data_IF_658391149567
#
_entry.id   IF_658391149567
#
_cell.length_a   1.000
_cell.length_b   1.000
_cell.length_c   1.000
_cell.angle_alpha   90.00
_cell.angle_beta   90.00
_cell.angle_gamma   90.00
#
_symmetry.space_group_name_H-M   'P 1'
#
loop_
_entity.id
_entity.type
_entity.pdbx_description
1 polymer ?
#
# COMPACT_ATOMS: atom_id res chain seq x y z
N UNK A 1 -11.81 33.91 7.92
CA UNK A 1 -10.59 33.68 7.65
C UNK A 1 -10.34 32.43 6.59
N UNK A 2 -10.00 32.69 5.38
CA UNK A 2 -9.57 31.71 5.04
C UNK A 2 -7.84 31.63 4.70
N UNK A 3 -7.62 30.16 4.82
CA UNK A 3 -6.39 30.17 4.89
C UNK A 3 -5.94 29.22 3.52
N UNK A 4 -5.39 30.13 2.29
CA UNK A 4 -4.95 29.38 1.31
C UNK A 4 -3.48 28.75 1.36
N UNK A 5 -2.81 27.65 1.24
CA UNK A 5 -1.69 26.94 1.74
C UNK A 5 -1.63 26.55 0.24
N UNK A 6 -1.00 27.20 -0.60
CA UNK A 6 -0.10 27.38 -1.44
C UNK A 6 1.43 26.33 -1.62
N UNK A 7 1.51 25.24 -2.26
CA UNK A 7 3.07 24.69 -1.65
C UNK A 7 4.05 25.42 -2.89
N UNK A 8 4.72 26.17 -1.97
CA UNK A 8 5.11 26.89 -2.68
C UNK A 8 6.96 26.96 -3.53
N UNK A 9 7.35 25.30 -2.82
CA UNK A 9 8.48 24.55 -3.21
C UNK A 9 8.56 23.16 -3.35
N UNK A 10 8.24 22.45 -3.87
CA UNK A 10 8.88 21.08 -3.95
C UNK A 10 10.13 20.37 -4.36
N UNK A 11 10.88 21.08 -3.63
CA UNK A 11 12.46 21.10 -3.25
C UNK A 11 12.58 19.67 -3.59
N UNK A 12 11.99 19.05 -2.76
CA UNK A 12 11.73 17.47 -2.38
C UNK A 12 11.78 16.35 -3.73
N UNK A 13 11.28 16.36 -4.66
CA UNK A 13 11.39 15.97 -5.96
C UNK A 13 12.82 16.37 -6.86
N UNK A 14 13.21 17.63 -6.97
CA UNK A 14 14.01 17.72 -8.35
C UNK A 14 15.33 17.22 -7.33
N UNK A 15 15.46 17.43 -5.93
CA UNK A 15 16.91 16.68 -5.23
C UNK A 15 16.93 15.15 -5.44
N UNK A 16 15.24 14.91 -5.33
CA UNK A 16 15.38 13.20 -5.38
C UNK A 16 15.48 12.41 -6.67
N UNK A 17 15.23 13.34 -7.83
CA UNK A 17 15.54 12.83 -9.03
C UNK A 17 16.35 13.34 -9.92
N UNK A 18 17.26 14.24 -9.30
CA UNK A 18 18.96 14.23 -9.58
C UNK A 18 19.80 12.73 -8.91
N UNK A 19 19.65 12.78 -7.46
CA UNK A 19 19.79 12.07 -6.82
C UNK A 19 19.89 10.59 -7.38
N UNK A 20 18.86 10.29 -7.93
CA UNK A 20 18.02 8.94 -8.99
C UNK A 20 19.33 9.00 -9.89
N UNK A 21 19.36 10.10 -11.20
CA UNK A 21 19.98 10.06 -11.88
C UNK A 21 21.61 9.63 -11.57
N UNK A 22 21.98 10.12 -10.29
CA UNK A 22 23.59 10.08 -9.97
C UNK A 22 23.84 9.15 -9.53
N UNK A 23 22.59 7.74 -9.37
CA UNK A 23 22.68 6.75 -8.52
C UNK A 23 23.20 5.59 -9.25
N UNK A 24 24.13 5.04 -8.14
CA UNK A 24 25.03 3.75 -9.18
C UNK A 24 24.24 2.52 -8.94
N UNK A 25 22.99 2.42 -7.86
CA UNK A 25 22.09 1.61 -8.02
C UNK A 25 20.50 1.86 -8.11
N UNK A 26 19.66 3.02 -8.93
CA UNK A 26 18.71 2.98 -8.35
C UNK A 26 17.87 2.12 -8.67
N UNK A 27 17.94 0.46 -9.04
CA UNK A 27 16.81 -0.27 -8.80
C UNK A 27 16.52 -0.50 -7.37
N UNK A 28 17.66 -0.16 -6.16
CA UNK A 28 17.76 -0.58 -5.00
C UNK A 28 16.65 0.61 -4.22
N UNK A 29 16.62 1.66 -4.78
CA UNK A 29 15.87 2.61 -4.44
C UNK A 29 14.16 2.32 -4.69
N UNK A 30 14.21 2.25 -6.06
CA UNK A 30 12.49 1.23 -6.61
C UNK A 30 12.16 0.33 -5.32
N UNK A 31 13.43 -0.51 -4.98
CA UNK A 31 12.64 -1.82 -4.08
C UNK A 31 12.63 -1.08 -2.72
N UNK A 32 13.28 -0.41 -1.69
CA UNK A 32 12.93 -0.01 -0.97
C UNK A 32 11.54 0.74 -0.96
N UNK A 33 10.77 1.80 -1.88
CA UNK A 33 9.72 2.31 -2.33
C UNK A 33 8.59 1.19 -2.13
N UNK A 34 8.88 -0.35 -3.18
CA UNK A 34 8.21 -1.13 -2.78
C UNK A 34 7.77 -1.71 -1.38
N UNK A 35 8.83 -1.86 -1.40
CA UNK A 35 8.56 -2.58 0.50
C UNK A 35 7.87 -1.70 1.59
N UNK A 36 8.28 -0.55 1.37
CA UNK A 36 7.70 0.48 2.25
C UNK A 36 5.89 -0.14 1.44
N UNK A 37 5.34 0.20 0.44
CA UNK A 37 4.20 -0.11 0.07
C UNK A 37 3.55 -1.23 0.42
N UNK A 38 4.46 -2.73 0.32
CA UNK A 38 3.98 -3.89 0.91
C UNK A 38 4.24 -3.51 2.66
N UNK A 39 5.22 -3.43 3.06
CA UNK A 39 4.75 -3.25 4.83
C UNK A 39 3.52 -2.43 5.72
N UNK A 40 3.33 -1.42 4.94
CA UNK A 40 1.97 -0.29 4.63
C UNK A 40 0.58 -1.00 4.49
N UNK A 41 0.73 -2.01 3.31
CA UNK A 41 -0.44 -3.26 3.16
C UNK A 41 -0.33 -4.06 3.78
N UNK A 42 0.64 -4.86 4.11
CA UNK A 42 0.49 -6.01 5.44
C UNK A 42 -0.25 -5.53 6.76
N UNK A 43 0.51 -4.37 6.95
CA UNK A 43 0.17 -3.64 8.48
C UNK A 43 -1.68 -3.15 8.64
N UNK A 44 -2.07 -2.43 7.46
CA UNK A 44 -3.35 -1.94 7.36
C UNK A 44 -4.57 -3.49 7.56
N UNK A 45 -4.20 -4.45 7.65
CA UNK A 45 -5.03 -5.36 8.37
C UNK A 45 -5.24 -5.18 9.37
N UNK A 46 -4.22 -4.89 10.28
CA UNK A 46 -4.31 -4.59 11.83
C UNK A 46 -4.18 -3.54 12.51
N UNK A 47 -3.56 -2.29 11.27
CA UNK A 47 -3.70 -1.09 12.07
C UNK A 47 -4.59 -0.19 11.38
N UNK A 48 -5.43 0.75 11.57
CA UNK A 48 -6.85 0.86 10.32
C UNK A 48 -6.29 2.30 10.71
N UNK A 49 -5.14 3.01 11.13
CA UNK A 49 -4.56 4.19 10.55
C UNK A 49 -4.15 4.49 9.70
N UNK A 50 -3.40 2.97 8.74
CA UNK A 50 -2.68 2.49 7.59
C UNK A 50 -3.73 2.73 6.61
N UNK A 51 -4.50 2.65 6.70
CA UNK A 51 -6.14 1.95 5.41
C UNK A 51 -6.39 3.54 4.89
N UNK A 52 -6.61 3.63 3.25
CA UNK A 52 -6.73 4.88 2.63
C UNK A 52 -8.30 5.28 3.14
N UNK A 53 -8.87 4.32 3.25
CA UNK A 53 -10.66 4.35 4.17
C UNK A 53 -11.12 3.11 5.11
N UNK A 54 -11.53 3.70 6.34
CA UNK A 54 -12.11 2.83 7.34
C UNK A 54 -12.74 1.67 6.59
N UNK A 55 -12.90 0.90 6.98
CA UNK A 55 -13.36 -0.50 6.41
C UNK A 55 -14.57 -0.66 6.96
N UNK A 56 -15.43 -1.32 6.16
CA UNK A 56 -16.89 -1.11 6.78
C UNK A 56 -16.73 -2.32 7.53
N UNK A 57 -17.97 -2.54 8.54
CA UNK A 57 -18.31 -3.16 9.35
C UNK A 57 -18.97 -4.72 8.78
N UNK A 58 -18.23 -5.62 9.91
CA UNK A 58 -19.30 -7.20 9.20
C UNK A 58 -20.57 -7.19 9.70
N UNK A 59 -21.53 -7.47 8.26
CA UNK A 59 -22.73 -7.86 9.14
C UNK A 59 -22.87 -8.85 10.25
N UNK A 60 -23.68 -8.47 11.24
CA UNK A 60 -24.15 -9.09 12.49
C UNK A 60 -24.16 -10.96 12.28
N UNK A 61 -24.61 -11.74 10.89
CA UNK A 61 -25.06 -12.47 10.46
C UNK A 61 -24.09 -13.25 10.11
N UNK A 62 -22.67 -12.20 9.26
CA UNK A 62 -21.48 -12.64 9.02
C UNK A 62 -20.59 -13.05 10.20
N UNK A 63 -20.89 -12.28 11.13
CA UNK A 63 -19.78 -12.33 12.20
C UNK A 63 -20.52 -13.67 13.15
N UNK A 64 -21.90 -14.26 13.10
CA UNK A 64 -22.09 -15.06 13.84
C UNK A 64 -21.47 -16.41 12.85
N UNK A 65 -21.85 -16.75 11.72
CA UNK A 65 -21.23 -17.48 10.62
C UNK A 65 -19.48 -17.61 10.60
N UNK A 66 -18.68 -16.69 11.30
CA UNK A 66 -17.80 -16.78 11.29
C UNK A 66 -17.17 -17.43 12.51
N UNK A 67 -17.65 -16.84 13.49
CA UNK A 67 -17.60 -17.45 15.10
C UNK A 67 -17.99 -19.06 15.16
N UNK A 68 -18.87 -19.46 14.57
CA UNK A 68 -19.44 -20.52 14.02
C UNK A 68 -18.54 -21.82 13.76
N UNK A 69 -17.41 -21.11 13.14
CA UNK A 69 -16.24 -21.64 12.00
C UNK A 69 -15.22 -21.94 12.62
N UNK A 70 -15.55 -20.98 13.90
CA UNK A 70 -13.89 -21.09 14.67
C UNK A 70 -13.15 -19.32 14.24
N UNK A 71 -14.03 -18.70 13.42
CA UNK A 71 -12.61 -17.61 13.45
C UNK A 71 -13.09 -16.18 13.89
N UNK A 72 -11.90 -15.52 14.07
CA UNK A 72 -12.42 -14.10 14.45
C UNK A 72 -12.96 -13.75 13.83
N UNK A 73 -13.76 -11.96 14.70
CA UNK A 73 -14.63 -10.95 13.79
C UNK A 73 -14.28 -10.05 13.08
N UNK A 74 -12.53 -9.98 12.83
CA UNK A 74 -12.09 -8.98 12.17
C UNK A 74 -12.81 -9.00 10.37
N UNK A 75 -12.74 -8.17 9.67
CA UNK A 75 -12.43 -8.38 8.16
C UNK A 75 -11.38 -8.93 7.53
N UNK A 76 -11.88 -9.38 6.31
CA UNK A 76 -10.19 -9.91 5.83
C UNK A 76 -9.76 -10.90 6.26
N UNK A 77 -9.47 -11.41 7.67
CA UNK A 77 -8.70 -12.08 8.59
C UNK A 77 -9.57 -13.35 9.08
N UNK A 78 -8.85 -14.67 7.84
CA UNK A 78 -9.88 -15.64 8.26
C UNK A 78 -8.28 -16.82 8.79
N UNK A 79 -7.24 -16.63 7.63
CA UNK A 79 -6.16 -17.82 7.64
C UNK A 79 -4.79 -16.34 7.91
N UNK A 80 -5.37 -15.14 7.45
CA UNK A 80 -4.15 -14.08 7.47
C UNK A 80 -3.61 -14.22 6.08
N UNK A 81 -4.37 -15.23 5.27
CA UNK A 81 -3.44 -15.25 3.99
C UNK A 81 -3.59 -13.67 2.92
N UNK A 82 -4.19 -13.70 3.02
CA UNK A 82 -4.49 -12.35 2.20
C UNK A 82 -3.63 -10.96 2.69
N UNK A 83 -3.81 -10.94 4.13
CA UNK A 83 -2.70 -9.89 4.42
C UNK A 83 -1.07 -10.52 4.32
N UNK A 84 -0.93 -11.52 4.09
CA UNK A 84 0.37 -11.85 3.70
C UNK A 84 0.81 -11.68 2.05
N UNK A 85 -0.27 -11.55 1.41
CA UNK A 85 -0.14 -11.24 -0.08
C UNK A 85 0.49 -10.40 -0.61
N UNK A 86 0.39 -9.01 -0.44
CA UNK A 86 1.10 -8.05 -0.96
C UNK A 86 2.92 -7.86 -0.85
N UNK A 87 3.17 -7.94 -2.06
CA UNK A 87 4.66 -8.03 -2.08
C UNK A 87 5.17 -7.09 -3.71
N UNK A 88 6.50 -7.26 -3.93
CA UNK A 88 7.02 -6.92 -4.70
C UNK A 88 6.65 -8.05 -5.97
N UNK A 89 6.40 -7.72 -7.13
CA UNK A 89 6.12 -8.51 -8.32
C UNK A 89 7.29 -8.01 -9.19
N UNK A 90 7.48 -6.93 -9.68
CA UNK A 90 8.63 -6.35 -10.47
C UNK A 90 9.29 -5.32 -9.98
N UNK A 91 10.80 -5.40 -10.37
CA UNK A 91 11.55 -3.73 -10.10
C UNK A 91 12.15 -3.79 -10.77
N UNK A 92 12.44 -2.15 -11.44
CA UNK A 92 13.67 -1.74 -12.64
C UNK A 92 14.06 -0.79 -11.96
N UNK A 93 14.91 0.08 -12.52
CA UNK A 93 15.77 1.35 -12.31
C UNK A 93 14.85 2.15 -11.93
N UNK A 94 13.48 2.59 -12.89
CA UNK A 94 12.79 3.58 -12.88
C UNK A 94 11.45 2.96 -12.02
N UNK A 95 11.16 1.90 -11.88
CA UNK A 95 9.54 1.28 -11.76
C UNK A 95 9.53 0.25 -10.74
N UNK A 96 8.47 0.25 -9.79
CA UNK A 96 8.30 -0.89 -8.42
C UNK A 96 6.71 -1.13 -9.12
N UNK A 97 6.64 -2.60 -9.22
CA UNK A 97 5.53 -2.79 -8.88
C UNK A 97 4.74 -3.86 -7.93
N UNK A 98 4.14 -3.49 -7.12
CA UNK A 98 3.37 -3.87 -6.14
C UNK A 98 2.15 -4.64 -6.31
N UNK A 99 1.77 -6.05 -5.88
CA UNK A 99 0.53 -6.70 -6.32
C UNK A 99 0.64 -7.74 -5.23
N UNK A 100 -0.54 -8.60 -5.56
CA UNK A 100 -0.62 -9.73 -4.90
C UNK A 100 -1.26 -10.94 -5.71
N UNK A 101 -0.83 -12.46 -5.05
CA UNK A 101 -1.39 -13.24 -6.46
C UNK A 101 -2.26 -14.14 -5.64
N UNK A 102 -3.08 -13.77 -4.49
CA UNK A 102 -4.33 -14.34 -3.67
C UNK A 102 -5.54 -14.24 -5.06
N UNK A 103 -6.00 -15.33 -5.45
CA UNK A 103 -6.90 -15.16 -5.96
C UNK A 103 -8.15 -16.19 -5.47
N UNK A 104 -9.58 -16.86 -5.89
CA UNK A 104 -10.67 -17.16 -5.78
C UNK A 104 -11.38 -17.69 -7.13
N UNK A 105 -11.13 -18.72 -7.28
CA UNK A 105 -11.62 -19.40 -8.98
C UNK A 105 -10.44 -18.30 -9.39
N UNK A 106 -11.11 -17.99 -10.47
CA UNK A 106 -10.99 -16.92 -11.63
C UNK A 106 -10.23 -15.36 -11.38
N UNK A 107 -11.09 -15.10 -9.97
CA UNK A 107 -10.91 -13.72 -9.63
C UNK A 107 -9.70 -13.23 -8.91
N UNK A 108 -8.92 -12.42 -8.72
CA UNK A 108 -8.11 -11.72 -7.74
C UNK A 108 -8.53 -10.94 -6.78
N UNK A 109 -8.66 -12.09 -5.21
CA UNK A 109 -9.12 -11.75 -4.42
C UNK A 109 -8.80 -10.49 -3.52
N UNK A 110 -7.52 -9.57 -3.37
CA UNK A 110 -7.30 -8.94 -3.19
C UNK A 110 -7.72 -7.51 -4.31
N UNK A 111 -8.01 -7.63 -5.40
CA UNK A 111 -8.70 -7.05 -6.29
C UNK A 111 -10.63 -6.20 -5.97
N UNK A 112 -10.56 -7.34 -5.59
CA UNK A 112 -12.15 -7.68 -4.58
C UNK A 112 -12.48 -6.54 -3.77
N UNK A 113 -11.06 -7.33 -2.91
CA UNK A 113 -11.38 -6.41 -1.73
C UNK A 113 -10.80 -4.91 -1.56
N UNK A 114 -10.16 -4.78 -2.95
CA UNK A 114 -9.23 -3.30 -2.32
C UNK A 114 -10.28 -2.25 -3.23
N UNK A 115 -10.88 -3.05 -4.11
CA UNK A 115 -12.22 -1.68 -5.20
C UNK A 115 -13.83 -2.22 -4.51
N UNK A 116 -14.08 -3.49 -3.97
CA UNK A 116 -15.51 -3.94 -4.01
C UNK A 116 -15.93 -4.55 -5.37
N UNK A 117 -16.75 -4.84 -5.47
CA UNK A 117 -17.74 -5.58 -6.63
C UNK A 117 -18.81 -4.42 -7.26
N UNK A 118 -18.97 -4.39 -8.34
CA UNK A 118 -19.58 -3.44 -9.07
C UNK A 118 -21.15 -3.63 -8.61
N UNK A 119 -21.54 -4.58 -8.52
CA UNK A 119 -22.85 -4.47 -7.84
C UNK A 119 -22.92 -4.69 -6.18
N UNK A 120 -21.74 -4.05 -5.41
CA UNK A 120 -22.69 -3.55 -4.40
C UNK A 120 -22.20 -4.74 -3.74
N UNK A 121 -22.43 -5.90 -3.71
CA UNK A 121 -22.21 -7.01 -2.62
C UNK A 121 -21.19 -7.09 -1.84
N UNK A 122 -19.90 -7.36 -2.46
CA UNK A 122 -18.76 -6.70 -1.42
C UNK A 122 -18.25 -5.43 -1.45
N UNK A 123 -18.33 -4.60 -0.25
CA UNK A 123 -17.97 -3.52 0.31
C UNK A 123 -16.43 -3.25 -0.12
N UNK A 124 -15.74 -2.33 -0.50
CA UNK A 124 -14.40 -2.20 -0.99
C UNK A 124 -13.99 -1.72 0.73
N UNK A 125 -12.61 -2.70 0.49
CA UNK A 125 -12.24 -3.12 2.12
C UNK A 125 -10.44 -2.29 1.54
N UNK A 126 -9.87 -1.05 1.22
CA UNK A 126 -8.69 -0.92 0.25
C UNK A 126 -7.51 -1.49 1.74
N UNK A 127 -6.49 -1.78 1.36
CA UNK A 127 -5.62 -2.03 2.24
C UNK A 127 -4.12 -1.62 1.64
N UNK A 128 -4.08 -1.34 0.28
CA UNK A 128 -3.08 -0.81 -0.05
C UNK A 128 -3.28 0.78 -0.14
N UNK A 129 -1.88 1.72 0.37
CA UNK A 129 -1.94 2.83 1.09
C UNK A 129 -2.29 4.36 -0.41
N UNK A 130 -3.05 3.27 -1.32
CA UNK A 130 -3.65 4.25 -2.74
C UNK A 130 -5.12 4.36 -2.24
N UNK A 131 -5.40 6.05 -2.69
CA UNK A 131 -6.71 6.74 -3.10
C UNK A 131 -7.15 5.48 -4.51
N UNK A 132 -8.32 6.13 -4.54
CA UNK A 132 -9.72 5.65 -5.62
C UNK A 132 -8.87 6.11 -6.99
N UNK A 133 -8.37 7.41 -7.17
CA UNK A 133 -7.96 8.09 -8.43
C UNK A 133 -6.23 7.18 -8.37
N UNK A 134 -5.62 5.95 -7.77
CA UNK A 134 -4.73 5.60 -7.82
C UNK A 134 -3.20 6.46 -7.28
N UNK A 135 -3.61 7.22 -6.47
CA UNK A 135 -2.52 8.41 -5.84
C UNK A 135 -2.34 7.65 -4.24
N UNK A 136 -1.12 7.95 -3.91
CA UNK A 136 -0.48 7.80 -2.80
C UNK A 136 -1.47 8.33 -1.43
N UNK A 137 -1.91 7.68 -0.20
CA UNK A 137 -2.27 8.74 1.12
C UNK A 137 -0.69 9.31 1.01
N UNK A 138 -0.86 10.46 1.94
CA UNK A 138 -0.15 11.62 2.44
C UNK A 138 1.07 11.29 3.50
N UNK A 139 0.70 9.72 3.80
CA UNK A 139 1.41 9.23 4.86
C UNK A 139 2.12 8.28 3.84
N UNK A 140 1.75 7.45 2.86
CA UNK A 140 2.19 6.65 1.89
C UNK A 140 3.15 7.50 0.91
N UNK A 141 2.74 8.52 0.38
CA UNK A 141 4.32 9.34 -0.08
C UNK A 141 5.04 9.60 0.65
N UNK A 142 5.31 10.43 1.78
CA UNK A 142 6.26 10.68 2.96
C UNK A 142 7.11 9.37 3.00
N UNK A 143 6.33 8.15 3.63
CA UNK A 143 6.89 6.93 3.45
C UNK A 143 8.11 6.80 2.68
N UNK A 144 6.94 6.41 1.37
CA UNK A 144 8.09 6.07 -0.28
C UNK A 144 8.95 7.47 -0.22
N UNK A 145 9.33 8.71 -0.01
CA UNK A 145 9.99 9.28 -0.73
C UNK A 145 10.67 8.68 0.02
N UNK A 146 10.72 9.11 1.40
CA UNK A 146 11.57 8.95 2.28
C UNK A 146 12.98 7.46 2.51
N UNK A 147 12.27 6.47 1.92
CA UNK A 147 12.56 5.20 1.93
C UNK A 147 13.63 5.35 0.60
N UNK A 148 13.21 5.98 -0.72
CA UNK A 148 14.02 6.38 -1.30
C UNK A 148 15.18 7.28 -1.25
N UNK A 149 14.77 8.08 -0.74
CA UNK A 149 15.95 8.98 0.12
C UNK A 149 16.94 8.31 0.76
N UNK A 150 16.83 7.40 1.72
CA UNK A 150 17.82 6.69 2.28
C UNK A 150 18.65 5.99 1.75
N UNK A 151 17.70 5.01 1.01
CA UNK A 151 17.97 4.24 -0.26
C UNK A 151 19.41 5.08 -0.93
N UNK A 152 19.24 6.24 -2.01
CA UNK A 152 20.21 6.52 -2.59
C UNK A 152 21.06 7.19 -1.52
N UNK A 153 21.10 7.61 -0.35
CA UNK A 153 21.83 8.13 0.20
C UNK A 153 23.02 7.18 0.58
N UNK A 154 22.28 5.96 1.03
CA UNK A 154 23.24 4.92 1.21
C UNK A 154 24.04 4.43 0.36
N UNK A 155 23.74 4.61 -1.23
CA UNK A 155 24.44 4.26 -2.45
C UNK A 155 25.41 5.59 -2.55
N UNK A 156 25.41 6.25 -2.39
CA UNK A 156 26.55 7.46 -2.02
C UNK A 156 27.63 7.47 -1.45
N UNK A 157 26.73 7.33 -0.55
CA UNK A 157 28.21 7.03 0.45
C UNK A 157 28.85 5.58 0.46
N UNK A 158 28.64 4.47 -0.22
CA UNK A 158 29.66 3.75 -0.46
C UNK A 158 30.88 3.79 -1.49
N UNK A 159 32.01 3.65 -0.70
CA UNK A 159 33.46 3.87 -1.55
C UNK A 159 33.54 3.21 -2.74
#
# INVERSE_FOLDING_TARGET
>A
MKISLTKTKNIVTPDLKRKLATAKNPKKAMEAAGLTVVSMAQRAFTQPSLRPLSWPALKPATIKAKQKKGYGTKPLVSSGALAHSPRIIRVTSTTVTVGSDRKVGSHSLAAIHQMGTKDGKIPARPFFPFTKSGKPTDRAEKNIISAIKRSLDADLKKP
#
